data_IF_702320027965
#
_entry.id   IF_702320027965
#
_cell.length_a   1.000
_cell.length_b   1.000
_cell.length_c   1.000
_cell.angle_alpha   90.00
_cell.angle_beta   90.00
_cell.angle_gamma   90.00
#
_symmetry.space_group_name_H-M   'P 1'
#
loop_
_entity.id
_entity.type
_entity.pdbx_description
1 polymer ?
#
# COMPACT_ATOMS: atom_id res chain seq x y z
N UNK A 1 -17.83 0.93 -19.20
CA UNK A 1 -18.84 0.64 -19.86
C UNK A 1 -19.44 -0.27 -19.19
N UNK A 2 -21.03 -0.14 -19.18
CA UNK A 2 -22.24 -0.09 -18.39
C UNK A 2 -23.16 -1.01 -19.24
N UNK A 3 -24.10 -1.97 -19.02
CA UNK A 3 -24.99 -2.62 -20.09
C UNK A 3 -26.16 -3.38 -18.80
N UNK A 4 -26.93 -3.01 -19.24
CA UNK A 4 -28.59 -3.45 -18.38
C UNK A 4 -29.57 -4.19 -19.75
N UNK A 5 -29.77 -5.39 -18.76
CA UNK A 5 -30.91 -6.01 -20.13
C UNK A 5 -32.19 -6.15 -18.52
N UNK A 6 -33.31 -6.02 -18.89
CA UNK A 6 -34.44 -6.46 -18.77
C UNK A 6 -35.46 -7.09 -19.06
N UNK A 7 -35.98 -8.13 -19.07
CA UNK A 7 -37.26 -8.74 -19.41
C UNK A 7 -38.18 -9.23 -18.59
N UNK A 8 -39.59 -8.83 -19.10
CA UNK A 8 -40.61 -9.37 -18.13
C UNK A 8 -41.17 -11.13 -19.12
N UNK A 9 -41.59 -11.77 -18.10
CA UNK A 9 -42.61 -12.82 -18.80
C UNK A 9 -43.52 -13.59 -17.89
N UNK A 10 -44.66 -13.39 -18.61
CA UNK A 10 -46.01 -13.47 -17.67
C UNK A 10 -45.35 -13.98 -16.03
N UNK A 11 -45.31 -12.93 -15.47
CA UNK A 11 -45.23 -13.03 -13.77
C UNK A 11 -43.82 -13.36 -13.59
N UNK A 12 -42.84 -13.43 -14.13
CA UNK A 12 -41.76 -13.49 -13.88
C UNK A 12 -40.62 -12.49 -14.68
N UNK A 13 -39.43 -11.77 -13.46
CA UNK A 13 -38.45 -10.70 -14.24
C UNK A 13 -37.15 -11.14 -14.28
N UNK A 14 -36.56 -11.01 -15.34
CA UNK A 14 -35.08 -10.97 -15.32
C UNK A 14 -34.36 -9.86 -15.62
N UNK A 15 -33.81 -9.49 -15.00
CA UNK A 15 -32.54 -8.72 -14.59
C UNK A 15 -31.36 -8.78 -15.20
N UNK A 16 -30.11 -8.17 -15.68
CA UNK A 16 -28.72 -8.99 -16.05
C UNK A 16 -28.26 -7.45 -16.29
N UNK A 17 -27.24 -7.69 -15.88
CA UNK A 17 -26.29 -6.36 -15.80
C UNK A 17 -24.83 -6.84 -15.76
N UNK A 18 -24.12 -5.45 -16.76
CA UNK A 18 -22.84 -5.79 -16.57
C UNK A 18 -22.02 -4.34 -16.30
N UNK A 19 -21.06 -4.27 -15.90
CA UNK A 19 -20.28 -3.19 -16.06
C UNK A 19 -18.39 -3.31 -15.90
N UNK A 20 -18.08 -2.51 -17.12
CA UNK A 20 -16.59 -2.26 -17.21
C UNK A 20 -15.73 -1.71 -17.49
N UNK A 21 -14.97 -1.33 -16.08
CA UNK A 21 -13.92 -0.27 -15.90
C UNK A 21 -12.69 -0.43 -16.19
N UNK A 22 -12.17 0.38 -17.27
CA UNK A 22 -10.62 0.42 -16.82
C UNK A 22 -10.07 1.59 -16.68
N UNK A 23 -9.74 1.78 -15.32
CA UNK A 23 -8.82 3.37 -15.43
C UNK A 23 -7.40 3.30 -15.12
N UNK A 24 -6.51 4.56 -15.73
CA UNK A 24 -5.42 4.51 -16.20
C UNK A 24 -4.97 5.08 -14.90
N UNK A 25 -3.60 5.25 -14.58
CA UNK A 25 -3.33 5.80 -13.52
C UNK A 25 -3.21 6.92 -13.41
N UNK A 26 -2.96 8.21 -12.46
CA UNK A 26 -2.53 9.20 -12.13
C UNK A 26 -1.42 9.03 -11.06
N UNK A 27 -0.23 9.39 -11.75
CA UNK A 27 0.69 9.80 -10.64
C UNK A 27 0.59 11.20 -9.70
N UNK A 28 1.12 10.89 -8.65
CA UNK A 28 1.25 11.93 -8.13
C UNK A 28 2.32 13.06 -8.53
N UNK A 29 3.00 12.43 -8.81
CA UNK A 29 4.49 13.17 -9.81
C UNK A 29 3.63 14.76 -10.47
N UNK A 30 2.56 14.30 -11.64
CA UNK A 30 1.88 14.65 -12.46
C UNK A 30 1.05 16.10 -11.87
N UNK A 31 1.42 16.19 -10.36
CA UNK A 31 0.29 17.55 -9.83
C UNK A 31 1.53 18.15 -8.57
N UNK A 32 2.69 18.75 -9.23
CA UNK A 32 3.01 19.22 -8.85
C UNK A 32 3.01 19.82 -6.85
N UNK A 33 2.06 20.80 -6.91
CA UNK A 33 1.45 20.47 -5.54
C UNK A 33 1.91 19.43 -4.45
N UNK A 34 1.06 18.51 -4.70
CA UNK A 34 1.23 17.28 -3.99
C UNK A 34 3.02 16.56 -3.80
N UNK A 35 3.28 16.82 -5.35
CA UNK A 35 4.54 16.26 -5.34
C UNK A 35 5.57 16.72 -4.58
N UNK A 36 5.64 18.11 -4.54
CA UNK A 36 6.37 19.05 -3.49
C UNK A 36 6.08 18.84 -2.37
N UNK A 37 4.71 18.56 -1.71
CA UNK A 37 4.26 18.68 -0.33
C UNK A 37 4.55 17.38 0.09
N UNK A 38 5.24 16.47 -0.22
CA UNK A 38 5.02 14.85 0.07
C UNK A 38 6.20 14.43 1.05
N UNK A 39 6.72 15.11 1.53
CA UNK A 39 8.10 15.37 2.67
C UNK A 39 7.62 14.36 3.99
N UNK A 40 8.97 13.35 4.01
CA UNK A 40 9.04 12.72 5.40
C UNK A 40 10.59 12.74 5.86
N UNK A 41 10.25 12.96 7.66
CA UNK A 41 11.46 13.41 8.14
C UNK A 41 12.41 12.33 7.67
N UNK A 42 11.75 10.40 7.90
CA UNK A 42 12.75 9.60 7.19
C UNK A 42 13.10 9.94 5.90
N UNK A 43 14.49 10.22 5.97
CA UNK A 43 15.27 11.10 4.76
C UNK A 43 16.62 9.71 4.97
N UNK A 44 17.33 10.37 5.68
CA UNK A 44 18.73 9.86 6.10
C UNK A 44 19.49 10.94 6.84
N UNK A 45 19.06 11.06 8.58
CA UNK A 45 19.52 11.86 9.31
C UNK A 45 19.81 10.84 10.33
N UNK A 46 20.62 11.49 11.16
CA UNK A 46 21.38 11.19 12.32
C UNK A 46 20.75 11.64 14.11
N UNK A 47 20.50 10.98 15.27
CA UNK A 47 21.23 11.82 16.31
C UNK A 47 21.67 11.14 17.05
N UNK A 48 22.52 12.30 17.28
CA UNK A 48 23.82 12.00 18.25
C UNK A 48 23.27 11.90 19.60
N UNK A 49 24.01 10.80 20.40
CA UNK A 49 23.60 10.72 21.48
C UNK A 49 24.44 11.11 22.61
N UNK A 50 25.59 11.66 22.25
CA UNK A 50 26.73 12.02 23.58
C UNK A 50 26.94 12.76 22.23
N UNK A 51 28.38 13.71 23.54
CA UNK A 51 29.07 15.15 22.11
C UNK A 51 29.74 14.53 22.10
N UNK A 52 30.48 14.62 20.30
CA UNK A 52 31.20 14.18 19.44
C UNK A 52 32.17 14.90 18.99
N UNK A 53 33.31 14.54 18.20
CA UNK A 53 33.93 14.85 17.08
C UNK A 53 34.75 14.21 16.18
N UNK A 54 34.20 14.54 14.91
CA UNK A 54 34.41 13.72 13.84
C UNK A 54 35.57 14.54 13.20
N UNK A 55 36.90 14.00 13.06
CA UNK A 55 37.84 14.36 12.42
C UNK A 55 37.80 14.61 10.88
N UNK A 56 37.34 13.88 10.33
CA UNK A 56 37.88 13.87 8.59
C UNK A 56 36.27 13.01 8.65
N UNK A 57 36.47 13.28 7.17
CA UNK A 57 35.16 12.72 5.90
C UNK A 57 33.99 13.76 5.54
N UNK A 58 32.85 13.44 5.13
CA UNK A 58 32.38 13.63 4.92
C UNK A 58 31.13 14.69 6.17
N UNK A 59 31.28 13.99 7.29
CA UNK A 59 30.50 14.21 9.02
C UNK A 59 31.64 15.13 9.51
N UNK A 60 32.84 15.52 8.77
CA UNK A 60 33.51 16.11 9.79
C UNK A 60 33.05 17.19 10.61
N UNK A 61 33.23 17.33 12.02
CA UNK A 61 32.49 18.52 12.87
C UNK A 61 32.34 17.89 13.92
N UNK A 62 32.03 19.17 15.27
CA UNK A 62 32.01 18.74 16.55
C UNK A 62 30.42 19.08 16.55
N UNK A 63 29.79 17.95 17.41
CA UNK A 63 28.56 17.67 17.72
C UNK A 63 27.80 17.80 19.13
N UNK A 64 26.82 18.17 19.49
CA UNK A 64 26.45 18.42 20.92
C UNK A 64 25.39 17.22 20.79
N UNK A 65 25.22 16.63 22.70
CA UNK A 65 24.62 15.68 22.78
C UNK A 65 23.11 15.53 22.29
N UNK A 66 22.35 15.36 21.68
CA UNK A 66 21.29 15.26 21.01
C UNK A 66 21.06 15.60 19.89
N UNK A 67 21.94 16.31 19.27
CA UNK A 67 22.08 17.21 17.64
C UNK A 67 21.58 16.43 17.01
N UNK A 68 20.68 16.71 15.50
CA UNK A 68 20.65 16.15 14.46
C UNK A 68 21.29 16.60 13.64
N UNK A 69 21.64 15.21 12.98
CA UNK A 69 22.87 15.70 11.63
C UNK A 69 22.40 15.13 10.44
N UNK A 70 22.01 15.70 9.50
CA UNK A 70 21.98 15.60 8.20
C UNK A 70 23.04 14.48 7.35
N UNK A 71 21.89 13.51 6.25
CA UNK A 71 23.36 12.97 5.34
C UNK A 71 23.70 14.63 4.34
N UNK A 72 25.13 14.24 4.50
CA UNK A 72 25.79 15.50 3.69
C UNK A 72 25.73 15.65 2.60
N UNK A 73 25.40 14.41 2.01
CA UNK A 73 25.26 13.75 0.65
C UNK A 73 23.53 13.98 0.02
N UNK A 74 22.84 14.48 1.28
CA UNK A 74 21.04 14.49 1.17
C UNK A 74 20.42 14.55 -0.58
N UNK A 75 20.88 16.00 -0.82
CA UNK A 75 20.37 16.02 -2.25
C UNK A 75 20.65 15.11 -3.10
N UNK A 76 21.89 14.85 -3.15
CA UNK A 76 22.70 14.16 -4.40
C UNK A 76 22.23 12.83 -4.10
N UNK A 77 21.73 12.18 -3.37
CA UNK A 77 21.04 11.02 -2.99
C UNK A 77 19.83 10.94 -3.14
N UNK A 78 19.10 12.23 -3.91
CA UNK A 78 17.65 12.53 -3.71
C UNK A 78 16.68 12.78 -2.66
N UNK A 79 17.12 12.88 -1.63
CA UNK A 79 17.07 13.61 -0.31
C UNK A 79 16.25 15.19 -0.63
N UNK A 80 16.01 15.92 0.58
CA UNK A 80 15.40 17.03 0.71
C UNK A 80 15.74 17.30 1.97
N UNK A 81 17.09 18.50 1.94
CA UNK A 81 17.90 19.33 2.90
C UNK A 81 16.45 19.82 3.48
N UNK A 82 15.88 20.00 5.00
CA UNK A 82 15.23 21.08 5.26
C UNK A 82 15.54 21.19 6.95
N UNK A 83 16.38 21.95 7.51
CA UNK A 83 16.88 22.63 8.13
C UNK A 83 17.71 21.31 8.68
N UNK A 84 17.68 20.52 10.06
CA UNK A 84 18.51 19.58 10.65
C UNK A 84 18.45 18.39 10.16
N UNK A 85 17.40 18.11 8.99
CA UNK A 85 17.08 17.33 8.51
C UNK A 85 17.08 16.74 7.02
N UNK A 86 17.65 15.59 7.05
CA UNK A 86 17.69 15.03 5.18
C UNK A 86 16.35 14.04 5.15
N UNK A 87 15.70 15.10 4.19
CA UNK A 87 13.92 14.61 4.48
C UNK A 87 14.17 13.46 2.91
N UNK A 88 12.63 12.70 2.83
CA UNK A 88 12.33 11.77 1.90
C UNK A 88 11.56 12.32 0.66
N UNK A 89 11.23 12.50 0.25
CA UNK A 89 10.03 13.41 -0.81
C UNK A 89 9.40 11.92 -1.35
N UNK A 90 8.60 11.95 -0.05
CA UNK A 90 7.58 10.57 -1.08
C UNK A 90 6.47 11.45 -2.21
N UNK A 91 6.40 11.88 -1.49
CA UNK A 91 4.98 13.07 -2.71
C UNK A 91 5.12 12.50 -3.88
N UNK A 92 6.23 12.45 -4.93
CA UNK A 92 6.82 11.89 -6.25
C UNK A 92 6.34 10.27 -6.31
N UNK A 93 5.87 9.67 -5.16
CA UNK A 93 6.37 8.05 -5.74
C UNK A 93 4.86 7.37 -5.21
N UNK A 94 3.57 7.93 -5.38
CA UNK A 94 2.55 7.18 -5.05
C UNK A 94 1.43 7.40 -6.64
N UNK A 95 0.46 6.77 -6.63
CA UNK A 95 -0.51 6.98 -7.69
C UNK A 95 -1.54 7.63 -6.86
N UNK A 96 -2.24 9.02 -7.79
CA UNK A 96 -3.60 9.67 -6.97
C UNK A 96 -4.61 8.45 -7.32
N UNK A 97 -4.56 8.18 -8.62
CA UNK A 97 -5.57 6.96 -9.14
C UNK A 97 -4.42 6.03 -9.59
N UNK A 98 -5.02 4.79 -9.07
CA UNK A 98 -4.12 3.77 -9.38
C UNK A 98 -4.57 3.25 -11.34
N UNK A 99 -4.09 2.15 -11.76
CA UNK A 99 -4.29 1.21 -13.06
C UNK A 99 -5.37 0.71 -12.62
N UNK A 100 -6.48 -0.14 -12.83
CA UNK A 100 -7.21 -0.11 -12.46
C UNK A 100 -8.53 -0.91 -13.47
N UNK A 101 -8.82 -2.31 -13.07
CA UNK A 101 -9.68 -2.80 -14.10
C UNK A 101 -10.82 -3.67 -12.79
N UNK A 102 -11.76 -3.03 -13.67
CA UNK A 102 -13.63 -4.04 -12.96
C UNK A 102 -13.93 -4.24 -13.44
N UNK A 103 -14.57 -5.88 -13.35
CA UNK A 103 -15.25 -6.78 -14.35
C UNK A 103 -16.66 -6.76 -13.12
N UNK A 104 -17.54 -6.62 -13.37
CA UNK A 104 -18.97 -6.49 -12.76
C UNK A 104 -19.77 -7.17 -13.39
N UNK A 105 -20.59 -8.46 -12.80
CA UNK A 105 -21.49 -9.12 -13.18
C UNK A 105 -22.72 -9.33 -12.40
N UNK A 106 -23.77 -9.01 -12.47
CA UNK A 106 -25.24 -8.87 -11.53
C UNK A 106 -26.24 -9.74 -12.73
N UNK A 107 -27.11 -10.51 -11.73
CA UNK A 107 -28.07 -11.12 -12.38
C UNK A 107 -29.28 -11.07 -11.21
N UNK A 108 -30.45 -10.55 -11.44
CA UNK A 108 -31.58 -11.35 -10.54
C UNK A 108 -32.63 -11.75 -11.35
N UNK A 109 -33.50 -13.32 -10.77
CA UNK A 109 -34.66 -13.27 -11.46
C UNK A 109 -35.46 -13.19 -10.25
N UNK A 110 -36.87 -13.15 -10.60
CA UNK A 110 -38.25 -12.83 -10.05
C UNK A 110 -39.08 -13.70 -10.76
N UNK A 111 -40.23 -14.12 -9.44
CA UNK A 111 -40.96 -14.24 -10.29
C UNK A 111 -42.05 -14.93 -8.88
N UNK A 112 -43.16 -14.06 -9.73
CA UNK A 112 -44.39 -14.00 -8.61
C UNK A 112 -45.57 -15.07 -9.23
N UNK A 113 -46.38 -16.00 -8.41
CA UNK A 113 -47.13 -16.81 -8.69
C UNK A 113 -48.49 -16.50 -7.20
N UNK A 114 -49.81 -16.55 -7.42
CA UNK A 114 -51.06 -16.09 -6.52
C UNK A 114 -50.01 -16.39 -4.94
N UNK A 115 -49.60 -17.39 -4.65
CA UNK A 115 -49.24 -18.02 -3.47
C UNK A 115 -47.75 -17.85 -2.90
N UNK A 116 -47.10 -17.73 -3.86
CA UNK A 116 -45.39 -18.40 -4.20
C UNK A 116 -44.91 -17.64 -5.17
N UNK A 117 -43.84 -16.61 -4.68
CA UNK A 117 -42.57 -15.69 -5.09
C UNK A 117 -41.18 -16.58 -4.93
N UNK A 118 -40.79 -16.31 -5.62
CA UNK A 118 -39.03 -16.60 -5.51
C UNK A 118 -38.45 -15.69 -6.39
N UNK A 119 -37.41 -15.45 -5.58
CA UNK A 119 -36.30 -14.60 -5.95
C UNK A 119 -34.31 -15.02 -5.99
N UNK A 120 -33.86 -15.13 -7.39
CA UNK A 120 -32.63 -15.58 -6.88
C UNK A 120 -31.92 -14.48 -7.26
N UNK A 121 -30.72 -13.99 -6.46
CA UNK A 121 -29.94 -13.08 -7.22
C UNK A 121 -28.33 -13.31 -6.95
N UNK A 122 -27.52 -13.28 -8.06
CA UNK A 122 -26.21 -13.59 -8.01
C UNK A 122 -25.59 -12.03 -8.93
N UNK A 123 -24.15 -11.90 -7.74
CA UNK A 123 -23.48 -10.86 -7.93
C UNK A 123 -22.14 -11.58 -8.11
N UNK A 124 -21.34 -11.28 -9.14
CA UNK A 124 -19.95 -11.79 -9.42
C UNK A 124 -18.63 -10.37 -9.82
N UNK A 125 -17.86 -9.94 -8.91
CA UNK A 125 -16.78 -9.04 -9.19
C UNK A 125 -15.28 -9.46 -9.09
N UNK A 126 -14.33 -8.71 -10.28
CA UNK A 126 -13.41 -9.18 -9.77
C UNK A 126 -12.82 -7.69 -10.22
N UNK A 127 -11.69 -7.25 -9.26
CA UNK A 127 -11.12 -6.03 -9.24
C UNK A 127 -9.45 -6.57 -9.19
N UNK A 128 -8.81 -5.90 -10.48
CA UNK A 128 -7.42 -5.98 -10.60
C UNK A 128 -6.70 -4.71 -10.66
N UNK A 129 -5.93 -4.67 -9.44
CA UNK A 129 -4.84 -2.87 -9.33
C UNK A 129 -3.59 -3.16 -9.89
N UNK A 130 -3.65 -2.92 -10.56
CA UNK A 130 -2.14 -3.38 -11.30
C UNK A 130 -1.23 -2.68 -10.85
N UNK A 131 -1.56 -1.33 -10.50
CA UNK A 131 -0.40 -0.17 -10.41
C UNK A 131 -0.27 0.00 -9.00
N UNK A 132 0.32 -0.16 -8.29
CA UNK A 132 -0.31 0.71 -6.64
C UNK A 132 1.41 0.61 -6.21
N UNK A 133 1.92 1.79 -6.60
CA UNK A 133 3.14 2.28 -5.89
C UNK A 133 3.51 2.32 -4.37
N UNK A 134 4.55 1.53 -3.67
CA UNK A 134 4.71 1.40 -2.71
C UNK A 134 6.11 2.20 -2.07
N UNK A 135 6.33 2.74 -0.79
CA UNK A 135 7.78 3.63 -0.89
C UNK A 135 8.59 2.55 -0.71
N UNK A 136 9.67 2.98 -1.40
CA UNK A 136 10.94 1.83 -1.09
C UNK A 136 11.75 1.10 0.01
N UNK A 137 10.90 1.90 0.88
CA UNK A 137 11.55 1.47 2.59
C UNK A 137 10.40 0.93 3.50
N UNK A 138 9.15 0.17 2.73
CA UNK A 138 8.19 -0.22 3.64
C UNK A 138 8.42 -1.20 3.87
N UNK A 139 8.11 -1.79 5.37
CA UNK A 139 8.03 -0.92 6.11
C UNK A 139 8.72 -0.41 7.24
N UNK A 140 8.99 0.85 6.50
CA UNK A 140 10.60 1.43 7.62
C UNK A 140 10.05 1.39 8.72
N UNK A 141 9.13 1.05 9.29
CA UNK A 141 9.24 1.33 11.13
C UNK A 141 10.16 0.75 11.70
N UNK A 142 10.56 -0.78 11.70
CA UNK A 142 11.50 -0.94 12.67
C UNK A 142 12.54 -0.76 12.09
N UNK A 143 12.99 0.04 11.21
CA UNK A 143 14.10 1.01 11.43
C UNK A 143 14.19 2.19 11.79
N UNK A 144 13.33 2.97 12.02
CA UNK A 144 13.06 4.54 12.22
C UNK A 144 13.84 5.34 13.26
N UNK A 145 14.24 4.00 14.20
CA UNK A 145 14.95 4.75 15.21
C UNK A 145 16.37 3.34 15.39
N UNK A 146 17.06 3.02 14.59
CA UNK A 146 17.89 1.86 14.78
C UNK A 146 18.76 2.69 15.30
N UNK A 147 19.57 2.42 16.39
CA UNK A 147 21.06 2.45 17.19
C UNK A 147 21.65 2.01 16.01
N UNK A 148 23.07 2.20 16.31
CA UNK A 148 24.46 2.38 15.15
C UNK A 148 25.21 2.76 16.05
N UNK A 149 26.01 1.73 16.48
CA UNK A 149 27.53 1.83 17.42
C UNK A 149 28.33 2.36 16.55
N UNK A 150 29.06 3.19 17.33
CA UNK A 150 30.88 3.58 16.77
C UNK A 150 31.46 1.81 16.02
N UNK A 151 31.64 2.24 15.17
CA UNK A 151 33.20 1.21 14.37
C UNK A 151 31.62 0.21 13.54
N UNK A 152 30.55 0.39 13.47
CA UNK A 152 29.23 -0.28 12.88
C UNK A 152 28.93 0.17 11.49
N UNK A 153 28.94 -0.85 10.61
CA UNK A 153 28.21 -0.37 9.16
C UNK A 153 29.26 0.64 8.79
N UNK A 154 30.12 1.09 9.05
CA UNK A 154 30.99 2.42 8.59
C UNK A 154 30.47 3.67 9.45
N UNK A 155 30.05 3.27 10.27
CA UNK A 155 29.43 4.76 10.73
C UNK A 155 30.62 5.91 10.86
N UNK A 156 30.95 7.16 10.77
CA UNK A 156 31.58 7.99 11.15
C UNK A 156 31.42 8.87 12.39
N UNK A 157 31.00 8.08 13.27
CA UNK A 157 30.77 9.07 14.26
C UNK A 157 31.62 7.92 15.66
N UNK A 158 32.45 8.14 16.63
CA UNK A 158 32.79 7.88 17.88
C UNK A 158 31.71 7.28 19.00
N UNK A 159 30.48 7.99 18.45
CA UNK A 159 29.24 7.45 20.02
C UNK A 159 28.42 6.82 19.28
N UNK A 160 27.27 6.40 19.86
CA UNK A 160 26.30 6.04 19.46
C UNK A 160 25.04 6.88 18.85
N UNK A 161 24.85 6.48 17.26
CA UNK A 161 24.13 7.56 17.10
C UNK A 161 22.68 6.70 17.11
N UNK A 162 21.79 7.75 16.80
CA UNK A 162 20.75 6.82 15.91
C UNK A 162 20.18 7.01 14.49
N UNK A 163 19.94 6.43 13.56
CA UNK A 163 20.23 6.58 12.06
C UNK A 163 17.83 6.44 12.08
N UNK A 164 17.74 7.51 11.44
CA UNK A 164 16.48 8.03 10.91
C UNK A 164 16.26 7.64 9.63
N UNK A 165 16.33 6.85 9.00
CA UNK A 165 16.31 6.80 7.22
C UNK A 165 15.41 5.40 7.07
N UNK A 166 15.61 5.27 5.13
CA UNK A 166 15.01 4.64 4.77
C UNK A 166 16.00 3.53 4.00
N UNK A 167 15.82 2.02 4.57
CA UNK A 167 16.47 1.14 3.98
C UNK A 167 17.28 1.18 2.42
N UNK A 168 16.28 1.23 1.49
CA UNK A 168 16.30 1.59 -0.02
C UNK A 168 16.73 3.20 -0.33
N UNK A 169 17.06 3.75 0.45
CA UNK A 169 17.23 5.47 -0.07
C UNK A 169 15.66 5.61 -1.20
N UNK A 170 16.53 6.93 -1.27
CA UNK A 170 15.81 7.68 -2.46
C UNK A 170 15.90 7.57 -3.71
N UNK A 171 16.74 6.90 -4.34
CA UNK A 171 17.05 6.72 -5.75
C UNK A 171 16.59 5.03 -6.11
N UNK A 172 16.34 4.39 -4.84
CA UNK A 172 15.36 2.93 -5.55
C UNK A 172 14.12 3.23 -5.62
N UNK A 173 13.86 2.87 -7.07
CA UNK A 173 12.43 2.89 -7.63
C UNK A 173 11.12 2.42 -6.80
N UNK A 174 10.24 2.89 -6.94
CA UNK A 174 9.03 2.20 -5.59
C UNK A 174 8.52 1.02 -6.47
N UNK A 175 8.46 0.41 -6.04
CA UNK A 175 8.13 -1.08 -5.71
C UNK A 175 6.97 -1.05 -6.02
N UNK A 176 6.02 -2.10 -6.84
CA UNK A 176 4.34 -2.30 -7.04
C UNK A 176 3.90 -2.93 -6.01
N UNK A 177 2.70 -2.74 -5.48
CA UNK A 177 1.77 -3.58 -4.55
C UNK A 177 0.46 -4.24 -4.80
N UNK A 178 0.35 -4.85 -6.57
CA UNK A 178 -0.28 -5.28 -7.01
C UNK A 178 -2.02 -5.78 -5.88
N UNK A 179 -3.01 -5.04 -6.27
CA UNK A 179 -3.88 -6.21 -5.34
C UNK A 179 -5.11 -7.12 -6.85
N UNK A 180 -5.58 -7.95 -6.06
CA UNK A 180 -6.16 -8.79 -6.57
C UNK A 180 -7.67 -9.42 -5.69
N UNK A 181 -8.93 -8.89 -6.37
CA UNK A 181 -10.26 -8.95 -5.65
C UNK A 181 -11.21 -9.68 -6.63
N UNK A 182 -11.38 -10.89 -5.68
CA UNK A 182 -12.67 -11.80 -6.14
C UNK A 182 -13.69 -11.60 -5.29
N UNK A 183 -14.66 -11.32 -5.70
CA UNK A 183 -15.82 -11.61 -5.08
C UNK A 183 -17.12 -12.16 -5.67
N UNK A 184 -17.82 -13.21 -5.03
CA UNK A 184 -19.42 -13.24 -5.24
C UNK A 184 -20.22 -13.41 -4.30
N UNK A 185 -21.36 -13.47 -4.46
CA UNK A 185 -22.53 -13.04 -4.00
C UNK A 185 -23.71 -13.72 -4.37
N UNK A 186 -24.24 -14.99 -4.14
CA UNK A 186 -25.14 -15.47 -4.42
C UNK A 186 -26.58 -16.05 -3.62
N UNK A 187 -28.18 -15.53 -3.71
CA UNK A 187 -29.05 -16.06 -2.78
C UNK A 187 -29.99 -15.95 -3.32
N UNK A 188 -30.77 -16.96 -2.81
CA UNK A 188 -32.09 -17.03 -2.95
C UNK A 188 -33.26 -16.94 -1.83
N UNK A 189 -34.56 -16.61 -2.04
CA UNK A 189 -35.33 -16.21 -1.62
C UNK A 189 -36.74 -16.70 -2.07
N UNK A 190 -37.52 -17.16 -1.31
CA UNK A 190 -39.04 -18.19 -1.55
C UNK A 190 -39.91 -17.62 -0.55
N UNK A 191 -40.74 -16.89 -0.54
CA UNK A 191 -42.24 -16.48 -0.07
C UNK A 191 -43.35 -17.42 -0.28
N UNK A 192 -44.04 -17.63 0.41
CA UNK A 192 -45.21 -18.95 0.82
C UNK A 192 -46.03 -18.37 1.33
N UNK A 193 -47.57 -18.08 0.78
CA UNK A 193 -48.33 -17.44 1.79
C UNK A 193 -49.55 -19.37 1.51
N UNK A 194 -49.62 -19.45 2.95
CA UNK A 194 -50.46 -20.67 3.37
C UNK A 194 -51.81 -19.96 3.76
N UNK A 195 -51.80 -19.06 4.29
CA UNK A 195 -53.33 -18.47 3.86
C UNK A 195 -53.15 -17.20 4.21
N UNK A 196 -54.85 -16.12 4.77
CA UNK A 196 -54.46 -14.97 4.76
C UNK A 196 -54.12 -14.32 6.07
N UNK A 197 -53.22 -15.20 6.92
CA UNK A 197 -52.59 -14.83 7.59
C UNK A 197 -50.94 -15.10 8.11
N UNK A 198 -50.76 -15.76 7.31
CA UNK A 198 -49.90 -16.69 7.72
C UNK A 198 -48.68 -16.85 5.93
N UNK A 199 -47.70 -16.29 6.37
CA UNK A 199 -46.76 -16.17 5.20
C UNK A 199 -45.42 -17.12 5.73
N UNK A 200 -44.46 -18.31 4.73
CA UNK A 200 -43.44 -18.39 5.03
C UNK A 200 -42.73 -17.89 4.49
N UNK A 201 -41.23 -17.19 4.99
CA UNK A 201 -40.17 -17.08 3.78
C UNK A 201 -38.91 -17.55 4.17
N UNK A 202 -38.39 -18.19 3.53
CA UNK A 202 -36.96 -19.08 2.95
C UNK A 202 -35.95 -18.10 2.42
N UNK A 203 -35.11 -17.99 3.03
CA UNK A 203 -33.91 -17.81 2.32
C UNK A 203 -32.74 -18.28 2.72
N UNK A 204 -31.59 -18.29 1.69
CA UNK A 204 -30.32 -18.67 1.34
C UNK A 204 -29.51 -18.25 0.85
N UNK A 205 -28.39 -17.91 1.83
CA UNK A 205 -27.00 -16.89 1.08
C UNK A 205 -25.75 -17.74 1.32
N UNK A 206 -24.96 -17.19 0.12
CA UNK A 206 -23.72 -17.35 -0.02
C UNK A 206 -22.88 -16.46 -0.53
N UNK A 207 -21.58 -15.99 -0.08
CA UNK A 207 -20.64 -14.74 -0.19
C UNK A 207 -19.55 -15.51 -0.24
N UNK A 208 -18.41 -14.84 -1.32
CA UNK A 208 -16.93 -15.29 -1.01
C UNK A 208 -16.77 -13.78 -1.43
N UNK A 209 -15.43 -13.69 -0.30
CA UNK A 209 -14.51 -12.03 -1.03
C UNK A 209 -13.20 -12.61 -0.31
N UNK A 210 -12.36 -12.44 -1.83
CA UNK A 210 -11.10 -12.74 -1.65
C UNK A 210 -10.65 -11.82 -1.78
N UNK A 211 -9.35 -10.84 -1.36
CA UNK A 211 -8.78 -10.35 -1.84
C UNK A 211 -6.91 -10.17 -1.29
N UNK A 212 -6.61 -10.54 -2.80
CA UNK A 212 -4.69 -10.90 -2.63
C UNK A 212 -4.07 -9.35 -2.69
N UNK A 213 -3.00 -9.55 -1.94
CA UNK A 213 -2.47 -8.26 -1.68
C UNK A 213 -0.86 -8.60 -1.61
N UNK A 214 -0.10 -8.51 -2.99
CA UNK A 214 0.90 -8.46 -2.49
C UNK A 214 1.91 -6.98 -2.38
N UNK A 215 2.53 -6.85 -1.07
CA UNK A 215 3.12 -6.06 -0.41
C UNK A 215 4.83 -6.43 -0.67
N UNK A 216 5.91 -5.64 -1.14
CA UNK A 216 7.17 -6.25 -1.02
C UNK A 216 7.60 -5.31 0.38
N UNK A 217 8.65 -5.84 1.01
CA UNK A 217 9.35 -5.59 2.07
C UNK A 217 10.59 -6.03 2.06
N UNK A 218 11.27 -5.22 3.51
CA UNK A 218 12.57 -5.84 3.99
C UNK A 218 12.79 -6.76 4.57
N UNK A 219 13.99 -7.47 4.07
CA UNK A 219 13.88 -8.89 4.79
C UNK A 219 14.80 -8.38 6.52
N UNK A 220 14.20 -8.44 7.38
CA UNK A 220 14.91 -7.91 8.48
C UNK A 220 16.23 -7.97 8.85
N UNK A 221 16.73 -9.48 9.13
CA UNK A 221 17.65 -10.18 9.09
C UNK A 221 18.98 -9.75 8.29
N UNK A 222 18.83 -9.39 6.86
CA UNK A 222 19.83 -9.15 6.17
C UNK A 222 19.59 -7.55 6.60
N UNK A 223 18.98 -6.44 6.86
CA UNK A 223 18.76 -4.94 7.16
C UNK A 223 19.68 -4.92 7.92
N UNK A 224 19.70 -6.07 9.46
CA UNK A 224 20.41 -5.61 10.54
C UNK A 224 21.65 -5.97 10.00
N UNK A 225 22.13 -7.26 9.07
CA UNK A 225 23.60 -7.47 8.88
C UNK A 225 23.90 -6.41 7.73
N UNK A 226 23.51 -5.45 7.26
CA UNK A 226 23.94 -4.37 6.63
C UNK A 226 23.86 -2.84 7.46
N UNK A 227 23.39 -3.24 8.68
CA UNK A 227 23.80 -1.85 9.34
C UNK A 227 25.02 -2.20 10.34
N UNK A 228 24.93 -3.06 10.74
CA UNK A 228 25.99 -4.09 11.56
C UNK A 228 27.27 -3.93 10.02
N UNK A 229 27.60 -3.67 9.19
CA UNK A 229 28.34 -4.05 8.42
C UNK A 229 28.92 -5.48 7.72
N UNK A 230 28.03 -5.87 7.77
CA UNK A 230 28.15 -7.25 7.64
C UNK A 230 27.04 -7.99 6.48
N UNK A 231 27.72 -8.67 5.64
CA UNK A 231 26.32 -8.91 4.53
C UNK A 231 27.52 -9.25 3.13
N UNK A 232 26.63 -8.92 2.03
CA UNK A 232 27.37 -8.66 0.48
C UNK A 232 27.62 -10.26 0.01
N UNK A 233 27.79 -10.38 -1.15
CA UNK A 233 28.06 -11.86 -2.00
C UNK A 233 29.21 -12.91 -1.45
N UNK A 234 30.28 -12.05 0.00
CA UNK A 234 31.21 -12.79 0.70
C UNK A 234 30.67 -13.01 2.05
N UNK A 235 29.67 -12.32 2.75
CA UNK A 235 29.43 -12.27 4.05
C UNK A 235 30.05 -11.39 4.78
N UNK A 236 30.81 -10.48 4.08
CA UNK A 236 31.89 -9.47 4.48
C UNK A 236 31.00 -8.06 4.02
N UNK A 237 31.17 -6.93 4.75
CA UNK A 237 30.63 -5.52 4.21
C UNK A 237 31.15 -5.63 2.85
N UNK A 238 30.42 -4.68 2.50
CA UNK A 238 30.72 -4.33 0.88
C UNK A 238 31.04 -2.93 0.81
#
# INVERSE_FOLDING_TARGET
>A
IGIIFGKEFNSANLVLAANFLDRSPLSSSEIPKIAENGLSTLGNTFKVSEADSVLSGDYAGAYAAGQWVPDPNCEINGGVLAGPFCKFLYGTRFNIVNDEDHKKFYLSFKKDNDNLSYKFTAIVANIDVNDNPQSPSYPALSFMSKKIMPGQGGSPFNVPVTWYGRPLGSAFPSPLSPKDIDQYHVSGLVNLSLNENIDLELSITQSKHENFHNRPDTINSRMENAISGNGGSNGNQT
#
